data_IF_132162266983
#
_entry.id   IF_132162266983
#
_cell.length_a   1.000
_cell.length_b   1.000
_cell.length_c   1.000
_cell.angle_alpha   90.00
_cell.angle_beta   90.00
_cell.angle_gamma   90.00
#
_symmetry.space_group_name_H-M   'P 1'
#
loop_
_entity.id
_entity.type
_entity.pdbx_description
1 polymer ?
#
# COMPACT_ATOMS: atom_id res chain seq x y z
N UNK A 1 -13.05 3.49 -4.20
CA UNK A 1 -12.46 2.41 -3.53
C UNK A 1 -11.14 2.85 -2.48
N UNK A 2 -11.02 2.15 -1.79
CA UNK A 2 -9.89 2.43 -0.95
C UNK A 2 -8.36 1.89 -1.27
N UNK A 3 -7.46 2.67 -1.31
CA UNK A 3 -6.05 1.95 -1.44
C UNK A 3 -5.24 2.10 -0.79
N UNK A 4 -4.29 1.01 -0.48
CA UNK A 4 -3.59 1.36 0.55
C UNK A 4 -2.01 1.39 -0.50
N UNK A 5 -1.09 2.49 -0.19
CA UNK A 5 -0.14 2.72 -1.23
C UNK A 5 1.56 2.73 -0.20
N UNK A 6 2.49 1.83 -0.49
CA UNK A 6 3.22 1.89 0.49
C UNK A 6 4.40 3.45 -0.04
N UNK A 7 5.01 3.73 0.66
CA UNK A 7 5.51 4.89 0.24
C UNK A 7 6.46 5.26 1.03
N UNK A 8 7.57 6.37 0.12
CA UNK A 8 8.62 6.80 0.81
C UNK A 8 9.14 7.84 1.23
N UNK A 9 7.86 8.76 1.16
CA UNK A 9 7.73 10.15 2.32
C UNK A 9 6.15 10.39 2.12
N UNK A 10 5.68 11.97 2.68
CA UNK A 10 4.66 12.11 2.77
C UNK A 10 3.80 13.21 2.42
N UNK A 11 4.71 13.25 1.59
CA UNK A 11 5.00 14.36 -0.03
C UNK A 11 4.36 13.85 -1.40
N UNK A 12 3.86 15.30 -2.32
CA UNK A 12 3.47 14.59 -3.13
C UNK A 12 4.04 13.82 -4.85
N UNK A 13 5.04 14.02 -4.04
CA UNK A 13 6.35 13.75 -4.94
C UNK A 13 7.15 12.44 -4.01
N UNK A 14 6.48 12.22 -3.43
CA UNK A 14 7.02 11.00 -2.84
C UNK A 14 6.98 9.70 -3.95
N UNK A 15 8.40 8.39 -4.04
CA UNK A 15 8.18 7.57 -4.36
C UNK A 15 7.37 6.34 -4.15
N UNK A 16 6.70 5.36 -4.42
CA UNK A 16 6.31 3.88 -4.17
C UNK A 16 7.63 3.65 -3.27
N UNK A 17 7.42 2.86 -2.16
CA UNK A 17 8.67 2.23 -1.77
C UNK A 17 8.25 0.67 -1.95
N UNK A 18 9.19 0.32 -2.46
CA UNK A 18 9.07 -1.28 -3.26
C UNK A 18 9.02 -2.57 -1.67
N UNK A 19 8.65 -2.10 -0.45
CA UNK A 19 9.02 -3.05 0.35
C UNK A 19 7.57 -2.62 1.25
N UNK A 20 6.74 -3.51 1.33
CA UNK A 20 5.60 -4.06 1.87
C UNK A 20 5.69 -3.98 3.11
N UNK A 21 5.42 -3.46 4.49
CA UNK A 21 5.75 -3.88 5.84
C UNK A 21 7.02 -3.00 6.04
N UNK A 22 7.96 -2.21 5.12
CA UNK A 22 9.27 -1.82 5.68
C UNK A 22 9.10 -0.41 4.90
N UNK A 23 8.60 0.00 4.37
CA UNK A 23 7.92 1.37 3.95
C UNK A 23 7.72 2.34 5.17
N UNK A 24 8.27 3.74 5.02
CA UNK A 24 8.38 4.47 5.70
C UNK A 24 6.57 4.66 6.44
N UNK A 25 5.64 5.21 4.96
CA UNK A 25 4.52 5.91 5.17
C UNK A 25 3.54 5.08 4.39
N UNK A 26 2.61 5.06 5.12
CA UNK A 26 0.96 4.37 3.79
C UNK A 26 0.50 5.46 3.74
N UNK A 27 -0.05 5.64 2.23
CA UNK A 27 -1.24 6.42 1.76
C UNK A 27 -2.45 5.90 1.73
N UNK A 28 -3.53 5.90 2.35
CA UNK A 28 -5.13 5.68 2.65
C UNK A 28 -5.16 6.87 1.24
N UNK A 29 -6.38 6.11 0.62
CA UNK A 29 -6.41 7.30 -1.00
C UNK A 29 -8.05 6.41 -0.98
N UNK A 30 -9.34 7.42 -1.30
CA UNK A 30 -10.31 6.54 -1.41
C UNK A 30 -10.06 7.72 -3.31
N UNK A 31 -10.37 6.87 -3.95
CA UNK A 31 -10.72 6.69 -5.54
C UNK A 31 -11.39 8.15 -5.94
N UNK A 32 -12.90 7.68 -5.14
CA UNK A 32 -13.92 8.44 -5.82
C UNK A 32 -13.57 9.87 -5.06
N UNK A 33 -13.42 10.00 -3.69
CA UNK A 33 -13.36 11.34 -3.05
C UNK A 33 -12.34 12.73 -3.10
N UNK A 34 -11.23 11.22 -3.59
CA UNK A 34 -10.06 12.01 -3.36
C UNK A 34 -9.26 12.00 -2.10
N UNK A 35 -9.91 12.14 -1.23
CA UNK A 35 -9.48 12.29 0.53
C UNK A 35 -7.96 11.28 0.25
N UNK A 36 -7.07 11.61 1.16
CA UNK A 36 -6.16 11.07 1.25
C UNK A 36 -5.77 10.98 3.04
N UNK A 37 -5.02 9.84 3.65
CA UNK A 37 -4.85 9.58 4.92
C UNK A 37 -3.31 9.12 4.56
N UNK A 38 -2.56 10.20 5.30
CA UNK A 38 -0.70 9.67 5.12
C UNK A 38 -0.48 8.89 6.37
N UNK A 39 0.07 7.78 6.46
CA UNK A 39 0.42 7.35 8.44
C UNK A 39 1.83 6.78 7.78
N UNK A 40 2.06 7.19 9.34
CA UNK A 40 3.58 6.63 9.67
C UNK A 40 3.61 5.11 9.51
N UNK A 41 4.57 4.36 9.08
CA UNK A 41 4.37 3.21 9.47
C UNK A 41 4.65 3.13 11.07
N UNK A 42 4.30 2.39 11.63
CA UNK A 42 4.92 1.98 13.02
C UNK A 42 5.55 1.02 13.02
N UNK A 43 5.58 0.16 12.07
CA UNK A 43 6.07 -1.09 11.90
C UNK A 43 7.57 -1.17 11.18
N UNK A 44 7.91 0.11 10.27
CA UNK A 44 8.85 -0.11 9.49
C UNK A 44 10.26 -0.61 10.25
N UNK A 45 10.51 -0.32 11.76
CA UNK A 45 11.71 -0.31 12.26
C UNK A 45 11.65 -2.11 13.07
N UNK A 46 10.57 -2.32 13.10
CA UNK A 46 10.84 -4.04 13.54
C UNK A 46 11.43 -4.90 12.86
N UNK A 47 12.28 -6.24 13.83
CA UNK A 47 13.29 -6.57 13.12
C UNK A 47 12.40 -8.26 12.58
N UNK A 48 10.89 -8.50 13.04
CA UNK A 48 10.06 -9.21 12.85
C UNK A 48 8.70 -8.91 12.72
N UNK A 49 7.83 -9.42 11.78
CA UNK A 49 6.83 -9.12 11.51
C UNK A 49 5.76 -7.99 11.07
N UNK A 50 6.85 -7.62 10.31
CA UNK A 50 6.45 -5.81 10.01
C UNK A 50 5.32 -6.26 8.87
N UNK A 51 5.51 -7.30 8.19
CA UNK A 51 4.78 -7.32 7.37
C UNK A 51 3.14 -7.70 7.86
N UNK A 52 3.08 -8.77 8.45
CA UNK A 52 1.75 -9.31 9.20
C UNK A 52 1.12 -7.99 9.84
N UNK A 53 1.94 -7.04 10.68
CA UNK A 53 1.14 -6.09 11.58
C UNK A 53 1.10 -5.23 10.71
N UNK A 54 1.92 -4.84 9.14
CA UNK A 54 1.00 -3.41 8.36
C UNK A 54 0.01 -4.39 7.43
N UNK A 55 -0.29 -5.46 6.95
CA UNK A 55 -0.97 -6.15 6.71
C UNK A 55 -2.56 -5.96 7.50
N UNK A 56 -2.16 -6.82 8.77
CA UNK A 56 -3.31 -5.95 9.53
C UNK A 56 -3.82 -4.86 9.75
N UNK A 57 -2.98 -3.58 9.69
CA UNK A 57 -2.95 -2.10 9.19
C UNK A 57 -3.85 -2.28 7.84
N UNK A 58 -3.79 -2.30 7.33
CA UNK A 58 -4.54 -2.08 5.88
C UNK A 58 -5.99 -2.84 6.33
N UNK A 59 -6.50 -3.91 6.21
CA UNK A 59 -7.35 -4.55 6.65
C UNK A 59 -8.06 -3.54 8.08
N UNK A 60 -7.32 -3.14 9.08
CA UNK A 60 -8.01 -1.99 10.01
C UNK A 60 -8.98 -0.68 9.52
N UNK A 61 -7.70 -0.36 8.53
CA UNK A 61 -8.34 0.95 7.64
C UNK A 61 -9.13 0.56 6.38
N UNK A 62 -10.15 -0.49 6.28
CA UNK A 62 -10.83 -1.30 4.90
C UNK A 62 -10.44 -1.02 3.91
N UNK A 63 -8.85 -0.91 3.82
CA UNK A 63 -8.41 -1.04 2.29
C UNK A 63 -8.75 -2.07 1.37
N UNK A 64 -9.07 -2.14 -0.08
CA UNK A 64 -10.05 -2.66 -0.94
C UNK A 64 -8.91 -3.58 -1.65
N UNK A 65 -7.94 -2.69 -2.27
CA UNK A 65 -6.23 -3.14 -2.64
C UNK A 65 -5.23 -2.23 -2.06
N UNK A 66 -3.75 -2.85 -2.39
CA UNK A 66 -2.48 -2.38 -1.85
C UNK A 66 -1.48 -2.59 -3.26
N UNK A 67 -0.96 -1.53 -3.16
CA UNK A 67 -0.07 -1.02 -4.68
C UNK A 67 1.33 -1.07 -3.57
N UNK A 68 2.17 -1.84 -4.15
CA UNK A 68 3.57 -2.07 -3.64
C UNK A 68 4.35 -2.31 -4.53
N UNK A 69 6.28 -2.45 -4.60
CA UNK A 69 6.92 -3.35 -4.96
C UNK A 69 6.90 -4.31 -4.86
N UNK A 70 6.82 -4.68 -3.81
CA UNK A 70 7.21 -6.39 -3.49
C UNK A 70 6.44 -6.66 -2.04
N UNK A 71 5.69 -7.77 -1.96
CA UNK A 71 5.14 -8.43 -0.60
C UNK A 71 5.89 -9.72 -0.13
N UNK A 72 5.48 -9.77 1.09
CA UNK A 72 5.93 -11.17 1.41
C UNK A 72 4.92 -12.63 1.30
N UNK A 73 5.05 -13.39 2.24
CA UNK A 73 3.77 -14.75 1.70
C UNK A 73 2.93 -14.10 3.06
N UNK A 74 3.94 -13.86 4.32
CA UNK A 74 3.14 -13.80 5.31
C UNK A 74 2.17 -12.35 5.29
N UNK A 75 2.35 -11.70 4.79
CA UNK A 75 1.40 -10.46 3.94
C UNK A 75 0.53 -10.71 3.39
N UNK A 76 0.56 -11.20 2.37
CA UNK A 76 -0.28 -12.09 1.25
C UNK A 76 -1.18 -13.01 2.16
N UNK A 77 -0.99 -13.36 3.25
CA UNK A 77 -1.81 -14.42 3.99
C UNK A 77 -2.98 -14.07 4.11
N UNK A 78 -2.42 -12.62 4.98
CA UNK A 78 -3.26 -11.69 5.70
C UNK A 78 -4.34 -11.12 4.86
N UNK A 79 -4.01 -10.39 3.68
CA UNK A 79 -4.43 -9.44 2.64
C UNK A 79 -5.62 -10.72 1.84
N UNK A 80 -5.56 -11.67 1.59
CA UNK A 80 -5.89 -12.09 0.28
C UNK A 80 -7.33 -12.97 1.25
N UNK A 81 -7.36 -13.14 2.28
CA UNK A 81 -8.16 -13.92 2.74
C UNK A 81 -9.40 -12.54 3.48
N UNK A 82 -8.86 -11.16 3.44
CA UNK A 82 -9.61 -10.21 3.81
C UNK A 82 -10.08 -9.34 2.62
N UNK A 83 -9.81 -10.08 1.58
CA UNK A 83 -10.63 -10.07 -0.01
C UNK A 83 -10.05 -8.49 -0.22
N UNK A 84 -8.56 -8.49 -0.18
CA UNK A 84 -7.93 -7.07 -0.88
C UNK A 84 -6.96 -7.46 -1.28
N UNK A 85 -6.94 -6.91 -2.67
CA UNK A 85 -6.19 -7.40 -4.07
C UNK A 85 -4.67 -6.30 -4.08
N UNK A 86 -3.74 -7.36 -4.55
CA UNK A 86 -2.52 -7.40 -4.37
C UNK A 86 -1.95 -6.99 -5.58
N UNK A 87 -1.23 -5.05 -5.78
CA UNK A 87 -0.43 -4.78 -6.82
C UNK A 87 1.03 -5.33 -6.15
N UNK A 88 1.71 -6.12 -7.26
CA UNK A 88 3.10 -5.61 -7.21
C UNK A 88 3.89 -5.00 -8.46
N UNK A 89 5.20 -4.86 -8.36
CA UNK A 89 6.10 -4.41 -9.02
C UNK A 89 5.69 -2.81 -9.34
N UNK A 90 5.20 -2.63 -8.40
CA UNK A 90 4.76 -0.31 -8.85
C UNK A 90 5.46 0.14 -8.63
N UNK A 91 5.64 0.99 -9.70
CA UNK A 91 7.22 1.71 -9.18
C UNK A 91 6.86 3.14 -10.03
N UNK A 92 7.39 4.45 -9.04
CA UNK A 92 7.29 6.05 -9.42
C UNK A 92 6.70 6.54 -8.46
N UNK A 93 6.15 7.70 -9.00
CA UNK A 93 5.56 8.50 -7.52
C UNK A 93 3.82 8.01 -7.25
N UNK A 94 3.85 8.56 -6.11
CA UNK A 94 2.90 7.61 -5.61
C UNK A 94 1.22 8.56 -6.12
N UNK A 95 1.42 9.50 -6.84
CA UNK A 95 0.89 10.35 -7.32
C UNK A 95 0.17 9.69 -9.30
N UNK A 96 1.14 9.41 -9.49
CA UNK A 96 1.47 9.06 -10.75
C UNK A 96 0.85 7.19 -10.69
N UNK A 97 1.16 6.49 -9.76
CA UNK A 97 0.55 5.37 -9.62
C UNK A 97 -1.28 5.09 -9.00
N UNK A 98 -1.58 6.74 -8.56
CA UNK A 98 -2.68 6.41 -8.49
C UNK A 98 -3.78 7.08 -9.95
N UNK A 99 -2.94 7.57 -10.50
CA UNK A 99 -3.63 7.68 -12.06
C UNK A 99 -3.63 6.66 -12.94
N UNK A 100 -2.49 5.65 -12.71
CA UNK A 100 -2.21 5.07 -13.66
C UNK A 100 -3.43 3.54 -12.98
N UNK A 101 -4.16 3.57 -11.31
CA UNK A 101 -4.79 2.50 -11.35
C UNK A 101 -5.94 3.10 -11.67
N UNK A 102 -6.22 4.16 -11.24
CA UNK A 102 -7.91 5.01 -11.75
C UNK A 102 -7.79 4.92 -13.40
N UNK A 103 -6.92 4.78 -13.99
CA UNK A 103 -6.80 4.27 -15.64
C UNK A 103 -7.19 3.13 -15.82
N UNK A 104 -6.94 1.97 -15.10
CA UNK A 104 -7.41 0.52 -15.41
C UNK A 104 -5.57 0.21 -15.81
N UNK A 105 -4.61 0.85 -15.52
CA UNK A 105 -3.12 0.35 -15.94
C UNK A 105 -2.38 -0.26 -15.56
N UNK A 106 -3.25 -0.94 -14.12
CA UNK A 106 -2.16 -1.48 -13.13
C UNK A 106 -2.67 -3.20 -13.13
N UNK A 107 -2.28 -3.93 -13.29
CA UNK A 107 -2.65 -5.43 -13.05
C UNK A 107 -2.48 -5.70 -11.39
N UNK A 108 -3.41 -7.09 -10.88
CA UNK A 108 -3.24 -7.94 -9.61
C UNK A 108 -2.21 -9.13 -9.69
N UNK A 109 -1.90 -9.00 -8.88
CA UNK A 109 -0.44 -10.26 -8.90
C UNK A 109 -1.54 -11.79 -9.14
#
# INVERSE_FOLDING_TARGET
MLLGITAQGNNPDAAVDPRFGRCRYFWIVDTVSGQQEILENPNGQNSGGAGIQSAQLMVSKSVEAVLTGNIGPNASQVLTPAGIKIYTGITGKVTEVIDRFKSGDLKTV
#
